data_IF_983643346118
#
_entry.id   IF_983643346118
#
_cell.length_a   1.000
_cell.length_b   1.000
_cell.length_c   1.000
_cell.angle_alpha   90.00
_cell.angle_beta   90.00
_cell.angle_gamma   90.00
#
_symmetry.space_group_name_H-M   'P 1'
#
loop_
_entity.id
_entity.type
_entity.pdbx_description
1 polymer ?
#
# COMPACT_ATOMS: atom_id res chain seq x y z
N UNK A 1 -19.45 -7.77 -9.26
CA UNK A 1 -19.16 -7.88 -9.07
C UNK A 1 -18.25 -6.99 -9.75
N UNK A 2 -18.17 -7.03 -9.55
CA UNK A 2 -17.48 -6.51 -9.90
C UNK A 2 -16.15 -6.47 -9.55
N UNK A 3 -16.03 -6.31 -10.02
CA UNK A 3 -14.98 -6.47 -9.80
C UNK A 3 -14.24 -5.66 -10.14
N UNK A 4 -13.93 -5.44 -9.47
CA UNK A 4 -12.78 -4.57 -9.00
C UNK A 4 -11.69 -5.47 -9.36
N UNK A 5 -11.09 -5.02 -10.28
CA UNK A 5 -9.79 -5.60 -10.36
C UNK A 5 -8.71 -5.93 -8.98
N UNK A 6 -8.50 -7.46 -8.90
CA UNK A 6 -8.27 -7.93 -7.74
C UNK A 6 -6.71 -6.95 -7.97
N UNK A 7 -6.89 -5.75 -6.59
CA UNK A 7 -5.34 -5.68 -6.57
C UNK A 7 -4.25 -6.44 -6.32
N UNK A 8 -4.82 -7.70 -5.20
CA UNK A 8 -3.86 -8.43 -4.97
C UNK A 8 -3.11 -9.70 -6.22
N UNK A 9 -3.75 -9.26 -7.40
CA UNK A 9 -2.81 -9.68 -8.49
C UNK A 9 -1.69 -8.51 -8.91
N UNK A 10 -1.80 -7.52 -8.70
CA UNK A 10 -0.46 -6.46 -9.18
C UNK A 10 0.53 -6.39 -8.32
N UNK A 11 1.58 -6.28 -9.12
CA UNK A 11 2.85 -5.97 -7.93
C UNK A 11 2.99 -4.59 -7.06
N UNK A 12 2.11 -3.67 -7.44
CA UNK A 12 2.37 -2.57 -6.59
C UNK A 12 1.35 -2.31 -6.71
N UNK A 13 0.75 -1.33 -5.83
CA UNK A 13 -0.28 -0.46 -5.71
C UNK A 13 -0.07 0.76 -4.97
N UNK A 14 -1.14 2.21 -5.46
CA UNK A 14 -0.76 3.45 -5.25
C UNK A 14 -0.92 3.65 -3.57
N UNK A 15 -0.38 4.83 -3.11
CA UNK A 15 -0.57 5.29 -1.90
C UNK A 15 -2.36 5.66 -1.95
N UNK A 16 -2.71 5.88 -2.70
CA UNK A 16 -3.96 6.27 -2.81
C UNK A 16 -5.16 4.78 -2.74
N UNK A 17 -4.92 3.83 -3.66
CA UNK A 17 -5.47 2.47 -3.30
C UNK A 17 -5.04 1.84 -1.76
N UNK A 18 -4.09 2.07 -1.38
CA UNK A 18 -3.74 1.29 -0.47
C UNK A 18 -4.88 2.28 0.82
N UNK A 19 -4.86 3.30 0.99
CA UNK A 19 -5.47 4.02 1.66
C UNK A 19 -7.22 3.24 1.41
N UNK A 20 -7.47 2.59 0.57
CA UNK A 20 -9.02 2.77 0.00
C UNK A 20 -9.19 0.91 0.41
N UNK A 21 -7.77 0.28 0.68
CA UNK A 21 -7.96 -1.04 0.89
C UNK A 21 -7.94 -1.57 2.38
N UNK A 22 -7.26 -0.67 2.99
CA UNK A 22 -7.19 -0.44 4.73
C UNK A 22 -7.77 0.41 5.29
N UNK A 23 -8.21 1.10 5.01
CA UNK A 23 -9.38 2.49 5.41
C UNK A 23 -8.26 3.21 6.37
N UNK A 24 -6.96 3.43 6.51
CA UNK A 24 -6.17 3.79 7.03
C UNK A 24 -5.73 5.41 6.19
N UNK A 25 -5.36 6.89 7.30
CA UNK A 25 -5.18 7.49 6.14
C UNK A 25 -3.74 7.54 5.99
N UNK A 26 -3.81 8.51 5.16
CA UNK A 26 -1.92 8.59 4.13
C UNK A 26 -1.11 8.77 4.99
N UNK A 27 -1.47 9.45 6.16
CA UNK A 27 -0.43 9.50 7.12
C UNK A 27 0.12 8.15 7.48
N UNK A 28 -1.22 7.80 8.41
CA UNK A 28 -0.68 6.54 8.70
C UNK A 28 -0.18 5.59 8.00
N UNK A 29 -0.18 5.35 6.86
CA UNK A 29 0.07 4.63 5.44
C UNK A 29 1.53 4.60 5.57
N UNK A 30 2.07 6.06 5.49
CA UNK A 30 3.51 6.50 5.23
C UNK A 30 4.35 5.93 6.94
N UNK A 31 3.23 6.38 7.92
CA UNK A 31 4.03 5.99 9.16
C UNK A 31 3.93 4.26 9.54
N UNK A 32 3.70 3.75 8.63
CA UNK A 32 3.71 2.16 8.53
C UNK A 32 4.88 1.42 7.91
N UNK A 33 5.23 2.48 6.28
CA UNK A 33 6.46 1.85 5.81
C UNK A 33 7.71 2.59 6.99
N UNK A 34 7.56 3.32 6.97
CA UNK A 34 8.42 4.17 8.45
C UNK A 34 8.67 3.09 9.16
N UNK A 35 8.17 2.52 9.64
CA UNK A 35 7.93 1.29 10.73
C UNK A 35 8.49 -0.02 10.36
N UNK A 36 8.54 -0.39 8.70
CA UNK A 36 8.92 -1.44 8.49
C UNK A 36 7.66 -2.41 8.33
N UNK A 37 6.69 -1.77 8.47
CA UNK A 37 5.54 -2.79 8.32
C UNK A 37 4.88 -3.19 6.77
N UNK A 38 4.67 -2.04 6.30
CA UNK A 38 5.03 -2.00 4.31
C UNK A 38 6.27 -1.50 4.08
N UNK A 39 6.45 -2.18 3.05
CA UNK A 39 7.09 -2.10 1.85
C UNK A 39 7.27 -1.10 1.02
N UNK A 40 7.80 -0.15 0.46
CA UNK A 40 7.26 1.03 -0.60
C UNK A 40 8.02 1.32 -1.56
N UNK A 41 7.92 1.90 -2.63
CA UNK A 41 9.16 2.37 -3.53
C UNK A 41 9.01 3.78 -4.08
N UNK A 42 9.81 4.47 -3.34
CA UNK A 42 9.50 5.99 -3.42
C UNK A 42 10.68 6.31 -4.60
N UNK A 43 10.11 7.27 -5.14
CA UNK A 43 10.33 7.51 -6.72
C UNK A 43 10.34 9.09 -6.13
N UNK A 44 11.64 9.29 -6.17
CA UNK A 44 12.40 10.65 -5.60
C UNK A 44 12.37 11.64 -6.48
N UNK A 45 12.71 11.48 -7.57
CA UNK A 45 12.51 12.70 -9.23
C UNK A 45 11.29 12.80 -8.90
N UNK A 46 10.18 12.19 -8.73
CA UNK A 46 8.91 12.67 -9.11
C UNK A 46 8.14 13.43 -8.02
N UNK A 47 8.81 13.29 -6.77
CA UNK A 47 8.05 13.76 -6.03
C UNK A 47 7.08 13.17 -5.39
N UNK A 48 6.11 12.57 -5.91
CA UNK A 48 5.16 12.21 -5.14
C UNK A 48 4.26 11.09 -5.00
N UNK A 49 4.86 10.02 -6.01
CA UNK A 49 4.19 8.62 -5.83
C UNK A 49 5.22 7.76 -5.21
N UNK A 50 4.14 7.21 -4.27
CA UNK A 50 4.63 6.20 -3.47
C UNK A 50 4.31 5.28 -3.83
N UNK A 51 4.70 3.99 -4.29
CA UNK A 51 4.15 2.62 -4.66
C UNK A 51 4.14 1.72 -3.39
N UNK A 52 3.27 0.78 -2.61
CA UNK A 52 3.75 -0.04 -1.78
C UNK A 52 3.53 -1.49 -2.50
N UNK A 53 4.45 -2.20 -2.02
CA UNK A 53 4.75 -3.64 -2.82
C UNK A 53 3.42 -4.72 -2.31
N UNK A 54 2.73 -4.96 -3.00
CA UNK A 54 1.46 -6.00 -3.00
C UNK A 54 1.41 -6.54 -1.66
N UNK A 55 2.78 -7.37 -1.92
CA UNK A 55 3.43 -9.01 -0.86
C UNK A 55 3.05 -8.12 0.55
N UNK A 56 3.80 -7.13 0.55
CA UNK A 56 4.06 -6.13 1.80
C UNK A 56 2.59 -5.87 2.32
N UNK A 57 1.62 -5.19 1.52
CA UNK A 57 0.34 -4.97 2.21
C UNK A 57 -0.91 -6.06 2.54
N UNK A 58 -0.78 -7.25 1.75
CA UNK A 58 -1.46 -8.28 1.91
C UNK A 58 -0.74 -9.05 3.27
N UNK A 59 0.14 -9.60 3.04
CA UNK A 59 0.90 -9.37 4.68
C UNK A 59 0.57 -8.79 6.16
N UNK A 60 0.99 -7.54 5.52
CA UNK A 60 -0.01 -6.59 6.90
C UNK A 60 -1.48 -6.99 7.25
N UNK A 61 -1.61 -6.86 6.76
CA UNK A 61 -3.49 -6.99 6.82
C UNK A 61 -3.88 -8.54 6.83
N UNK A 62 -2.89 -9.50 6.58
CA UNK A 62 -3.06 -10.74 7.59
C UNK A 62 -2.61 -10.93 9.17
N UNK A 63 -1.68 -9.66 9.17
CA UNK A 63 -1.34 -10.30 10.67
C UNK A 63 -1.64 -9.09 11.21
N UNK A 64 -2.47 -8.19 10.87
CA UNK A 64 -3.01 -6.58 11.79
C UNK A 64 -4.40 -7.09 12.41
N UNK A 65 -4.94 -8.67 12.27
CA UNK A 65 -6.42 -8.66 12.76
C UNK A 65 -6.24 -8.90 14.00
#
# INVERSE_FOLDING_TARGET
>A
MAHMVSWENRPVVTLTEATMITGLSPSTIKRRIEDGLLSAIERTNLKTRILIHTKSLIKYLQEAE
#
